data_IF_033768913348
#
_entry.id   IF_033768913348
#
_cell.length_a   1.000
_cell.length_b   1.000
_cell.length_c   1.000
_cell.angle_alpha   90.00
_cell.angle_beta   90.00
_cell.angle_gamma   90.00
#
_symmetry.space_group_name_H-M   'P 1'
#
loop_
_entity.id
_entity.type
_entity.pdbx_description
1 polymer ?
#
# COMPACT_ATOMS: atom_id res chain seq x y z
N UNK A 1 -32.86 5.15 -14.19
CA UNK A 1 -33.44 5.17 -12.73
C UNK A 1 -32.67 4.64 -12.01
N UNK A 2 -31.62 5.34 -11.01
CA UNK A 2 -30.79 4.47 -10.21
C UNK A 2 -31.48 3.95 -9.15
N UNK A 3 -31.53 2.20 -8.80
CA UNK A 3 -32.28 1.61 -7.75
C UNK A 3 -31.47 2.45 -6.33
N UNK A 4 -31.80 3.53 -5.35
CA UNK A 4 -31.34 3.52 -4.44
C UNK A 4 -31.53 1.85 -3.20
N UNK A 5 -29.70 2.40 -2.93
CA UNK A 5 -29.13 0.98 -2.31
C UNK A 5 -30.31 1.14 -1.00
N UNK A 6 -30.28 -0.01 -0.57
CA UNK A 6 -31.05 -0.13 1.33
C UNK A 6 -29.74 0.03 1.72
N UNK A 7 -30.33 0.56 3.20
CA UNK A 7 -29.63 1.30 4.40
C UNK A 7 -28.47 -0.01 4.66
N UNK A 8 -29.35 -1.32 4.54
CA UNK A 8 -28.29 -2.65 5.10
C UNK A 8 -27.29 -2.96 3.45
N UNK A 9 -27.52 -2.74 2.36
CA UNK A 9 -26.44 -2.65 1.60
C UNK A 9 -25.53 -1.69 1.87
N UNK A 10 -25.78 -0.77 2.15
CA UNK A 10 -25.15 0.38 2.43
C UNK A 10 -23.86 0.26 3.19
N UNK A 11 -24.78 -0.25 4.65
CA UNK A 11 -23.55 -0.55 5.68
C UNK A 11 -22.73 -1.77 5.13
N UNK A 12 -23.29 -2.86 4.28
CA UNK A 12 -22.27 -4.08 3.54
C UNK A 12 -21.39 -3.61 3.01
N UNK A 13 -21.44 -2.53 1.85
CA UNK A 13 -20.09 -1.73 1.19
C UNK A 13 -19.50 -1.17 2.11
N UNK A 14 -19.79 -0.37 3.23
CA UNK A 14 -18.69 0.11 3.83
C UNK A 14 -17.85 -0.60 4.92
N UNK A 15 -19.04 -1.30 5.65
CA UNK A 15 -17.79 -2.48 6.13
C UNK A 15 -16.99 -3.41 5.09
N UNK A 16 -17.29 -4.07 4.08
CA UNK A 16 -16.60 -4.42 3.36
C UNK A 16 -15.19 -3.87 2.94
N UNK A 17 -15.42 -2.76 2.82
CA UNK A 17 -14.27 -1.56 2.16
C UNK A 17 -13.14 -1.72 3.42
N UNK A 18 -13.55 -1.16 5.11
CA UNK A 18 -12.55 -0.98 6.12
C UNK A 18 -11.86 -2.43 6.51
N UNK A 19 -12.90 -3.84 5.89
CA UNK A 19 -12.10 -4.71 5.98
C UNK A 19 -11.05 -5.28 5.20
N UNK A 20 -10.78 -4.42 3.73
CA UNK A 20 -10.09 -4.57 3.01
C UNK A 20 -8.62 -3.53 3.05
N UNK A 21 -9.36 -2.65 3.73
CA UNK A 21 -8.14 -1.37 4.54
C UNK A 21 -7.57 -2.17 5.67
N UNK A 22 -7.97 -3.11 6.62
CA UNK A 22 -7.11 -3.70 6.86
C UNK A 22 -6.24 -4.57 6.72
N UNK A 23 -6.49 -5.19 5.72
CA UNK A 23 -6.17 -6.68 4.97
C UNK A 23 -4.55 -5.90 3.99
N UNK A 24 -5.45 -4.52 3.42
CA UNK A 24 -3.59 -3.70 2.89
C UNK A 24 -2.85 -3.19 3.99
N UNK A 25 -3.09 -2.89 4.84
CA UNK A 25 -2.52 -2.69 5.72
C UNK A 25 -1.56 -3.23 6.13
N UNK A 26 -2.08 -4.73 6.57
CA UNK A 26 -1.13 -5.98 6.83
C UNK A 26 -0.35 -6.15 6.05
N UNK A 27 -0.75 -5.78 4.42
CA UNK A 27 0.56 -6.44 3.46
C UNK A 27 1.66 -5.18 3.06
N UNK A 28 1.64 -4.00 3.25
CA UNK A 28 2.44 -2.89 3.12
C UNK A 28 3.21 -3.13 4.54
N UNK A 29 2.80 -3.49 5.73
CA UNK A 29 3.20 -3.69 6.40
C UNK A 29 4.51 -4.19 6.82
N UNK A 30 3.92 -5.97 5.74
CA UNK A 30 4.85 -6.79 5.71
C UNK A 30 6.04 -6.79 4.89
N UNK A 31 5.84 -5.75 4.19
CA UNK A 31 6.69 -5.24 2.55
C UNK A 31 7.89 -4.44 3.41
N UNK A 32 7.20 -3.47 4.30
CA UNK A 32 7.96 -2.54 4.74
C UNK A 32 8.69 -3.10 5.63
N UNK A 33 8.37 -4.59 6.61
CA UNK A 33 9.38 -5.05 7.37
C UNK A 33 10.27 -5.56 6.80
N UNK A 34 10.14 -5.98 5.42
CA UNK A 34 10.85 -7.60 4.87
C UNK A 34 11.92 -6.35 4.16
N UNK A 35 12.08 -5.06 4.20
CA UNK A 35 13.41 -3.89 3.89
C UNK A 35 13.95 -3.39 5.62
N UNK A 36 12.93 -3.60 6.45
CA UNK A 36 13.20 -2.95 7.95
C UNK A 36 14.21 -3.68 8.46
N UNK A 37 13.87 -4.87 8.64
CA UNK A 37 14.27 -6.10 9.09
C UNK A 37 15.36 -6.73 8.70
N UNK A 38 16.29 -6.35 7.56
CA UNK A 38 17.34 -6.38 7.49
C UNK A 38 18.68 -4.82 8.07
N UNK A 39 17.98 -3.65 8.43
CA UNK A 39 18.75 -2.85 8.57
C UNK A 39 18.77 -3.03 10.03
N UNK A 40 17.63 -3.78 10.86
CA UNK A 40 17.35 -3.83 12.32
C UNK A 40 18.26 -5.07 12.79
N UNK A 41 18.90 -6.46 11.59
CA UNK A 41 19.71 -7.27 11.54
C UNK A 41 21.28 -6.18 11.28
N UNK A 42 21.75 -5.38 10.53
CA UNK A 42 22.42 -4.54 10.45
C UNK A 42 22.94 -4.04 11.96
N UNK A 43 21.75 -3.40 12.52
CA UNK A 43 21.81 -2.75 14.16
C UNK A 43 22.11 -3.85 15.02
N UNK A 44 22.05 -4.87 14.61
CA UNK A 44 22.57 -6.36 15.40
C UNK A 44 23.80 -7.01 15.02
N UNK A 45 24.12 -5.88 14.63
CA UNK A 45 25.90 -6.70 14.02
C UNK A 45 26.99 -6.66 15.16
N UNK A 46 26.78 -7.16 16.50
CA UNK A 46 26.74 -7.59 17.60
C UNK A 46 26.82 -9.09 17.80
N UNK A 47 25.84 -9.77 16.65
CA UNK A 47 25.34 -10.89 17.08
C UNK A 47 25.54 -12.19 16.19
N UNK A 48 26.01 -11.56 15.20
CA UNK A 48 26.38 -12.03 13.87
C UNK A 48 27.51 -12.08 12.96
N UNK A 49 28.17 -12.65 12.97
CA UNK A 49 29.10 -13.26 12.50
C UNK A 49 29.24 -12.30 10.74
N UNK A 50 27.99 -12.83 10.19
CA UNK A 50 28.13 -13.20 8.54
C UNK A 50 27.52 -12.40 8.12
N UNK A 51 26.77 -11.07 8.43
CA UNK A 51 25.93 -10.25 7.67
C UNK A 51 26.89 -8.81 7.58
N UNK A 52 26.90 -8.76 6.48
CA UNK A 52 27.58 -7.85 5.62
C UNK A 52 27.18 -6.62 4.58
N UNK A 53 27.01 -5.34 5.29
CA UNK A 53 25.62 -4.69 4.29
C UNK A 53 26.46 -3.72 3.12
N UNK A 54 25.98 -3.78 1.77
CA UNK A 54 26.51 -3.63 0.14
C UNK A 54 26.66 -4.71 -0.50
N UNK A 55 26.43 -5.62 0.08
CA UNK A 55 26.11 -7.23 -0.48
C UNK A 55 25.41 -7.64 -1.69
N UNK A 56 25.96 -7.80 -2.91
CA UNK A 56 24.70 -8.09 -4.04
C UNK A 56 23.94 -8.93 -4.09
N UNK A 57 24.55 -9.95 -3.61
CA UNK A 57 23.65 -11.88 -2.98
C UNK A 57 22.25 -10.99 -2.76
N UNK A 58 22.50 -10.45 -1.40
CA UNK A 58 21.10 -10.07 -0.55
C UNK A 58 20.82 -9.14 -1.20
N UNK A 59 21.16 -8.16 -1.72
CA UNK A 59 20.48 -7.23 -2.67
C UNK A 59 19.76 -7.46 -3.88
N UNK A 60 19.95 -8.81 -4.79
CA UNK A 60 19.36 -9.66 -5.37
C UNK A 60 18.18 -10.20 -4.85
N UNK A 61 18.58 -10.65 -3.65
CA UNK A 61 17.30 -11.24 -3.16
C UNK A 61 16.39 -10.75 -2.35
N UNK A 62 17.09 -9.62 -2.21
CA UNK A 62 15.86 -8.30 -1.70
C UNK A 62 15.01 -8.00 -2.81
N UNK A 63 15.84 -7.40 -4.43
CA UNK A 63 14.82 -7.31 -5.65
C UNK A 63 14.03 -8.17 -6.28
N UNK A 64 14.52 -9.41 -5.86
CA UNK A 64 13.24 -10.23 -6.20
C UNK A 64 11.53 -10.56 -5.28
N UNK A 65 12.15 -10.37 -3.86
CA UNK A 65 10.94 -10.70 -3.19
C UNK A 65 9.89 -8.94 -3.46
N UNK A 66 10.93 -8.32 -3.39
CA UNK A 66 10.05 -6.60 -3.72
C UNK A 66 9.70 -7.01 -4.89
N UNK A 67 10.34 -7.58 -6.13
CA UNK A 67 9.25 -7.38 -7.15
C UNK A 67 8.16 -8.11 -7.32
N UNK A 68 8.13 -9.49 -6.76
CA UNK A 68 6.47 -10.31 -6.43
C UNK A 68 6.03 -9.76 -5.30
N UNK A 69 6.37 -9.00 -4.02
CA UNK A 69 5.76 -8.33 -3.47
C UNK A 69 4.91 -6.70 -3.88
N UNK A 70 5.42 -5.78 -4.70
CA UNK A 70 5.07 -4.93 -5.16
C UNK A 70 3.90 -5.29 -6.40
N UNK A 71 3.96 -6.34 -7.04
CA UNK A 71 3.21 -6.62 -7.92
C UNK A 71 1.85 -7.56 -7.59
N UNK A 72 2.09 -7.98 -6.20
CA UNK A 72 1.00 -8.64 -5.42
C UNK A 72 -0.02 -7.38 -5.09
N UNK A 73 1.20 -6.36 -4.51
CA UNK A 73 0.32 -4.82 -3.90
C UNK A 73 -0.64 -4.33 -4.85
N UNK A 74 0.11 -3.96 -6.30
CA UNK A 74 -0.59 -3.61 -7.28
C UNK A 74 -1.62 -4.37 -7.44
N UNK A 75 -1.63 -5.37 -7.82
CA UNK A 75 -3.48 -6.13 -8.25
C UNK A 75 -4.18 -6.20 -7.15
N UNK A 76 -3.55 -6.13 -5.83
CA UNK A 76 -4.39 -6.23 -4.43
C UNK A 76 -5.24 -5.09 -4.56
N UNK A 77 -4.74 -3.32 -4.58
CA UNK A 77 -5.07 -2.09 -4.97
C UNK A 77 -5.58 -1.48 -6.15
N UNK A 78 -5.23 -2.38 -7.04
CA UNK A 78 -5.85 -2.14 -8.54
C UNK A 78 -8.21 -2.91 -8.32
N UNK A 79 -7.59 -3.95 -7.84
CA UNK A 79 -9.14 -4.38 -7.31
C UNK A 79 -9.76 -3.45 -6.45
N UNK A 80 -9.39 -3.12 -4.99
CA UNK A 80 -9.45 -2.52 -4.47
C UNK A 80 -10.37 -0.94 -4.95
N UNK A 81 -9.40 -0.56 -5.42
CA UNK A 81 -9.96 0.94 -6.13
C UNK A 81 -11.11 0.75 -6.96
N UNK A 82 -10.93 -0.59 -7.80
CA UNK A 82 -12.25 -0.43 -8.93
C UNK A 82 -13.81 -0.53 -7.98
N UNK A 83 -13.17 -1.93 -7.57
CA UNK A 83 -14.85 -2.67 -5.96
C UNK A 83 -14.91 -0.64 -5.36
N UNK A 84 -14.14 0.10 -4.95
CA UNK A 84 -14.97 1.56 -4.38
C UNK A 84 -14.86 2.36 -5.29
N UNK A 85 -14.54 2.66 -6.68
CA UNK A 85 -14.70 3.38 -7.62
C UNK A 85 -16.80 3.39 -8.04
N UNK A 86 -16.41 1.50 -8.29
CA UNK A 86 -18.06 1.11 -8.29
C UNK A 86 -19.16 1.28 -7.14
N UNK A 87 -18.50 1.21 -6.05
CA UNK A 87 -20.17 0.84 -4.88
C UNK A 87 -20.02 2.47 -3.90
N UNK A 88 -18.92 3.12 -4.08
CA UNK A 88 -19.42 4.55 -3.45
C UNK A 88 -19.77 5.71 -4.24
N UNK A 89 -19.97 5.90 -5.55
CA UNK A 89 -20.60 7.10 -6.00
C UNK A 89 -21.70 7.35 -4.97
N UNK A 90 -22.73 6.48 -4.65
CA UNK A 90 -24.25 6.91 -4.24
C UNK A 90 -24.07 7.21 -2.30
N UNK A 91 -22.87 7.05 -2.44
CA UNK A 91 -22.58 7.41 -0.96
C UNK A 91 -21.69 8.83 -1.00
N UNK A 92 -20.50 9.12 -1.47
CA UNK A 92 -19.44 9.59 -1.20
C UNK A 92 -20.33 11.14 -2.16
N UNK A 93 -20.93 10.82 -3.24
CA UNK A 93 -21.33 12.02 -4.25
C UNK A 93 -19.85 12.48 -5.49
N UNK A 94 -20.76 13.23 -6.00
CA UNK A 94 -19.59 13.63 -6.90
C UNK A 94 -17.94 14.14 -6.81
N UNK A 95 -17.86 15.19 -5.88
CA UNK A 95 -16.95 15.61 -5.43
C UNK A 95 -16.27 14.62 -4.69
N UNK A 96 -16.66 13.75 -3.60
CA UNK A 96 -15.62 12.92 -2.58
C UNK A 96 -15.26 12.04 -4.11
N UNK A 97 -16.15 11.21 -4.47
CA UNK A 97 -15.44 10.60 -5.86
C UNK A 97 -14.32 10.83 -6.56
N UNK A 98 -14.72 11.90 -7.16
CA UNK A 98 -13.45 12.86 -7.46
C UNK A 98 -11.79 12.86 -6.86
N UNK A 99 -11.93 13.69 -5.76
CA UNK A 99 -11.01 12.92 -5.10
C UNK A 99 -10.11 11.60 -4.95
N UNK A 100 -11.24 11.00 -4.35
CA UNK A 100 -10.75 9.84 -4.11
C UNK A 100 -10.23 9.11 -5.20
N UNK A 101 -10.76 9.01 -6.92
CA UNK A 101 -10.26 8.52 -7.76
C UNK A 101 -8.38 8.97 -7.95
N UNK A 102 -8.53 10.89 -8.00
CA UNK A 102 -6.68 11.50 -7.96
C UNK A 102 -6.17 10.82 -7.14
N UNK A 103 -6.36 10.31 -5.83
CA UNK A 103 -5.46 9.78 -4.51
C UNK A 103 -4.87 8.15 -4.97
N UNK A 104 -5.97 7.51 -5.85
CA UNK A 104 -6.15 6.31 -6.50
C UNK A 104 -5.17 6.81 -7.78
N UNK A 105 -5.26 7.14 -8.23
CA UNK A 105 -4.18 7.34 -9.51
C UNK A 105 -2.80 7.87 -8.98
N UNK A 106 -2.56 8.70 -7.73
CA UNK A 106 -1.20 8.91 -7.37
C UNK A 106 -0.73 7.81 -6.54
N UNK A 107 -1.60 6.71 -5.92
CA UNK A 107 -0.61 5.91 -5.03
C UNK A 107 -0.45 4.97 -6.94
N UNK A 108 -1.23 4.53 -7.72
CA UNK A 108 -1.19 3.43 -8.78
C UNK A 108 0.07 4.21 -9.49
N UNK A 109 0.30 5.35 -9.56
CA UNK A 109 1.79 5.99 -9.96
C UNK A 109 2.83 5.95 -9.29
N UNK A 110 2.75 6.05 -7.93
CA UNK A 110 3.64 5.81 -7.13
C UNK A 110 4.14 3.94 -6.61
N UNK A 111 3.31 3.29 -7.50
CA UNK A 111 3.54 2.04 -7.41
C UNK A 111 4.23 1.53 -8.93
N UNK A 112 3.97 1.86 -9.47
CA UNK A 112 4.90 1.70 -11.18
C UNK A 112 6.39 2.60 -10.81
N UNK A 113 6.30 3.60 -10.59
CA UNK A 113 7.13 3.87 -10.36
C UNK A 113 8.26 3.16 -9.63
N UNK A 114 7.90 2.96 -8.19
CA UNK A 114 8.56 1.84 -7.30
C UNK A 114 8.67 0.64 -7.98
N UNK A 115 8.28 0.30 -8.91
CA UNK A 115 8.41 -1.42 -9.76
C UNK A 115 9.32 -0.77 -10.88
N UNK A 116 9.69 0.42 -11.81
CA UNK A 116 10.07 -0.07 -12.41
C UNK A 116 11.48 0.53 -11.69
N UNK A 117 11.84 1.25 -10.68
CA UNK A 117 13.05 1.43 -9.95
C UNK A 117 13.65 0.18 -9.58
N UNK A 118 12.71 -0.86 -9.18
CA UNK A 118 13.26 -2.02 -8.66
C UNK A 118 13.67 -3.32 -9.62
N UNK A 119 13.22 -2.87 -10.40
CA UNK A 119 13.15 -4.18 -11.88
C UNK A 119 14.40 -3.43 -12.63
N UNK A 120 14.56 -2.19 -12.52
CA UNK A 120 15.48 -1.38 -13.27
C UNK A 120 17.12 -1.30 -12.62
N UNK A 121 17.20 -2.05 -11.30
CA UNK A 121 18.56 -2.04 -10.69
C UNK A 121 19.14 -3.39 -11.57
N UNK A 122 20.42 -2.74 -11.68
CA UNK A 122 21.73 -3.54 -12.55
C UNK A 122 22.84 -3.76 -11.78
N UNK A 123 22.98 -4.92 -11.35
CA UNK A 123 23.65 -5.60 -10.24
C UNK A 123 24.73 -5.72 -10.47
N UNK A 124 25.09 -6.31 -11.75
CA UNK A 124 26.43 -6.61 -12.10
C UNK A 124 27.22 -5.26 -12.44
N UNK A 125 28.17 -5.15 -12.04
CA UNK A 125 29.71 -4.19 -11.90
C UNK A 125 29.23 -2.75 -10.64
N UNK A 126 28.32 -2.87 -9.82
CA UNK A 126 28.24 -2.49 -8.66
C UNK A 126 29.28 -2.52 -7.50
N UNK A 127 29.63 -1.39 -7.47
CA UNK A 127 30.52 -1.07 -6.03
C UNK A 127 29.58 -1.26 -4.52
N UNK A 128 30.33 -1.36 -4.02
CA UNK A 128 30.21 -1.44 -2.88
C UNK A 128 29.16 -0.39 -2.10
N UNK A 129 29.68 0.92 -2.27
CA UNK A 129 29.00 1.99 -1.98
C UNK A 129 27.49 2.17 -2.82
N UNK A 130 27.62 1.49 -4.03
CA UNK A 130 26.78 2.18 -5.07
C UNK A 130 25.40 0.85 -4.20
N UNK A 131 25.60 -0.19 -4.30
CA UNK A 131 25.12 -1.25 -3.76
C UNK A 131 24.39 -0.33 -2.27
N UNK A 132 24.96 0.07 -1.32
CA UNK A 132 24.33 0.75 -0.08
C UNK A 132 23.30 1.55 -0.73
N UNK A 133 23.79 2.85 -1.75
CA UNK A 133 22.83 3.51 -2.16
C UNK A 133 21.68 3.00 -2.71
N UNK A 134 21.68 2.10 -3.42
CA UNK A 134 20.79 1.62 -4.07
C UNK A 134 19.69 0.45 -3.08
N UNK A 135 20.08 0.26 -1.82
CA UNK A 135 19.01 -0.24 -0.91
C UNK A 135 18.97 0.98 0.32
N UNK A 136 19.22 2.08 -0.09
CA UNK A 136 18.68 3.22 0.63
C UNK A 136 17.74 3.85 -0.14
N UNK A 137 17.58 3.64 -1.61
CA UNK A 137 16.87 4.24 -2.57
C UNK A 137 15.54 3.28 -2.62
N UNK A 138 15.84 2.43 -2.70
CA UNK A 138 14.58 0.97 -2.21
C UNK A 138 13.65 1.37 -0.99
N UNK A 139 14.41 1.71 0.30
CA UNK A 139 14.06 1.82 1.70
C UNK A 139 12.95 2.57 1.49
N UNK A 140 13.50 4.13 0.70
CA UNK A 140 12.71 5.39 1.33
C UNK A 140 11.82 4.83 0.08
N UNK A 141 11.65 4.57 -1.17
CA UNK A 141 10.78 4.12 -2.16
C UNK A 141 9.07 3.05 -1.61
N UNK A 142 10.18 2.35 -0.49
CA UNK A 142 9.12 1.39 -0.49
C UNK A 142 7.98 2.34 0.66
N UNK A 143 8.96 3.15 1.85
CA UNK A 143 7.79 3.60 3.01
C UNK A 143 7.29 4.79 2.23
N UNK A 144 7.93 5.57 1.47
CA UNK A 144 7.11 6.19 0.90
C UNK A 144 5.65 6.09 0.49
N UNK A 145 5.84 5.01 -0.67
CA UNK A 145 4.70 4.20 -0.79
C UNK A 145 3.84 3.61 0.23
N UNK A 146 3.99 2.56 1.22
CA UNK A 146 3.32 2.24 2.66
C UNK A 146 2.66 3.39 2.98
N UNK A 147 3.23 4.51 3.28
CA UNK A 147 2.75 5.86 3.88
C UNK A 147 1.69 6.27 2.96
N UNK A 148 1.70 6.33 1.59
CA UNK A 148 0.90 6.93 0.53
C UNK A 148 -0.44 5.73 1.27
N UNK A 149 -0.13 5.00 0.55
CA UNK A 149 -1.18 3.40 1.28
C UNK A 149 -1.88 3.88 2.69
N UNK A 150 -0.98 4.03 3.24
CA UNK A 150 -1.45 4.17 4.62
C UNK A 150 -2.94 5.21 4.78
N UNK A 151 -1.91 6.37 4.35
CA UNK A 151 -2.74 7.89 4.88
C UNK A 151 -3.98 7.73 4.07
N UNK A 152 -4.26 6.97 2.90
CA UNK A 152 -5.67 7.03 2.14
C UNK A 152 -6.22 6.45 2.82
N UNK A 153 -6.26 5.19 3.39
CA UNK A 153 -7.08 4.13 3.89
C UNK A 153 -7.55 5.22 5.31
N UNK A 154 -6.40 5.68 6.06
CA UNK A 154 -6.71 6.55 7.19
C UNK A 154 -8.12 7.37 7.09
N UNK A 155 -7.53 8.08 5.60
CA UNK A 155 -8.56 9.60 5.50
C UNK A 155 -9.86 8.63 4.74
N UNK A 156 -10.00 7.85 3.42
CA UNK A 156 -11.45 7.34 3.85
C UNK A 156 -11.96 6.33 5.29
N UNK A 157 -11.33 5.18 5.73
CA UNK A 157 -11.75 4.84 6.96
C UNK A 157 -12.69 6.23 7.87
N UNK A 158 -12.37 7.28 8.05
CA UNK A 158 -13.02 8.37 8.84
C UNK A 158 -14.14 8.90 8.14
N UNK A 159 -14.16 8.95 7.00
CA UNK A 159 -15.28 9.54 6.01
C UNK A 159 -16.23 8.12 5.82
N UNK A 160 -15.90 6.84 5.61
CA UNK A 160 -16.88 5.40 6.23
C UNK A 160 -17.43 5.32 7.21
N UNK A 161 -16.69 5.39 8.63
CA UNK A 161 -17.19 5.91 9.87
C UNK A 161 -18.14 6.72 9.83
N UNK A 162 -18.13 8.02 9.36
CA UNK A 162 -18.91 9.04 9.36
C UNK A 162 -20.11 9.17 8.45
N UNK A 163 -20.28 7.91 7.94
CA UNK A 163 -21.86 7.67 7.15
C UNK A 163 -22.09 6.62 7.99
N UNK A 164 -21.18 5.18 8.17
CA UNK A 164 -21.53 4.31 9.10
C UNK A 164 -22.75 4.76 10.29
N UNK A 165 -22.51 5.21 11.33
CA UNK A 165 -22.71 6.27 12.49
C UNK A 165 -24.31 6.88 11.38
N UNK A 166 -24.24 7.46 10.51
CA UNK A 166 -25.50 8.00 10.20
C UNK A 166 -26.61 7.71 9.60
N UNK A 167 -25.84 6.09 9.12
CA UNK A 167 -27.01 4.86 8.34
C UNK A 167 -27.23 3.97 9.41
N UNK A 168 -26.98 3.69 10.68
CA UNK A 168 -27.27 2.83 11.16
C UNK A 168 -28.12 3.94 12.90
N UNK A 169 -28.08 5.59 12.44
CA UNK A 169 -29.46 6.03 13.30
C UNK A 169 -30.48 5.84 12.36
N UNK A 170 -30.15 5.90 10.88
CA UNK A 170 -31.66 6.16 10.05
C UNK A 170 -32.33 4.68 10.06
N UNK A 171 -31.29 3.47 10.64
CA UNK A 171 -32.43 2.25 10.62
C UNK A 171 -32.83 2.17 12.11
N UNK A 172 -32.66 2.83 12.93
CA UNK A 172 -33.17 2.98 14.00
C UNK A 172 -34.64 3.75 14.19
N UNK A 173 -34.27 4.97 13.21
CA UNK A 173 -35.74 5.53 13.22
C UNK A 173 -36.65 5.42 12.31
#
# INVERSE_FOLDING_TARGET
MTEQLSVSDQLAIINHIILEHQKVREYVKMIGDSVTDREALASLQKARTDWVPGRLDILAETKEKLEEATAHLETGLKQHFGYEEEALPPLFGELFMQALILEHQQIRRKIVDARAMITNIKLEGLSREEVLTKESDIHQTINDLGTAVEDHAVREEVMLDMLQRSLQEKEKA
#
